data_IF_472612284986
#
_entry.id   IF_472612284986
#
_cell.length_a   1.000
_cell.length_b   1.000
_cell.length_c   1.000
_cell.angle_alpha   90.00
_cell.angle_beta   90.00
_cell.angle_gamma   90.00
#
_symmetry.space_group_name_H-M   'P 1'
#
loop_
_entity.id
_entity.type
_entity.pdbx_description
1 polymer ?
#
# COMPACT_ATOMS: atom_id res chain seq x y z
N UNK A 1 -4.01 27.03 -26.67
CA UNK A 1 -3.99 25.70 -26.74
C UNK A 1 -3.07 24.96 -26.18
N UNK A 2 -1.59 25.47 -25.46
CA UNK A 2 -1.09 24.31 -25.28
C UNK A 2 -0.84 23.98 -23.68
N UNK A 3 -1.99 24.35 -22.84
CA UNK A 3 -2.01 24.55 -21.14
C UNK A 3 -2.52 23.33 -20.99
N UNK A 4 -3.86 23.14 -21.96
CA UNK A 4 -5.12 22.09 -20.99
C UNK A 4 -4.06 20.32 -21.62
N UNK A 5 -3.07 20.74 -22.79
CA UNK A 5 -2.69 19.20 -23.05
C UNK A 5 -1.62 18.85 -22.54
N UNK A 6 -1.01 20.06 -21.55
CA UNK A 6 0.03 19.47 -20.64
C UNK A 6 -0.82 19.43 -19.22
N UNK A 7 -1.95 19.81 -18.66
CA UNK A 7 -2.42 19.24 -17.30
C UNK A 7 -3.24 17.49 -17.97
N UNK A 8 -3.46 17.44 -18.95
CA UNK A 8 -3.38 16.04 -19.11
C UNK A 8 -2.23 15.18 -19.54
N UNK A 9 -1.48 15.40 -19.94
CA UNK A 9 0.37 14.86 -19.90
C UNK A 9 0.54 14.64 -18.30
N UNK A 10 0.28 15.46 -17.37
CA UNK A 10 0.56 15.76 -15.85
C UNK A 10 -0.53 14.41 -15.15
N UNK A 11 -1.22 14.51 -15.54
CA UNK A 11 -2.73 13.46 -14.94
C UNK A 11 -1.99 11.92 -15.60
N UNK A 12 -1.67 11.97 -16.84
CA UNK A 12 -1.43 10.53 -17.58
C UNK A 12 -0.06 10.29 -16.64
N UNK A 13 1.31 11.35 -16.61
CA UNK A 13 2.14 10.80 -15.66
C UNK A 13 1.77 9.97 -14.18
N UNK A 14 0.99 11.03 -13.97
CA UNK A 14 0.91 10.56 -12.42
C UNK A 14 0.05 8.87 -11.85
N UNK A 15 -1.04 8.84 -13.64
CA UNK A 15 -1.17 7.40 -13.73
C UNK A 15 -0.58 6.61 -14.03
N UNK A 16 0.33 6.88 -14.45
CA UNK A 16 1.68 5.78 -15.18
C UNK A 16 2.37 5.50 -13.59
N UNK A 17 2.92 6.42 -12.79
CA UNK A 17 3.76 6.39 -12.13
C UNK A 17 3.04 5.40 -10.55
N UNK A 18 1.59 5.88 -10.52
CA UNK A 18 0.59 4.90 -9.55
C UNK A 18 0.33 3.30 -10.25
N UNK A 19 0.26 3.56 -11.44
CA UNK A 19 0.36 2.10 -12.15
C UNK A 19 1.45 1.38 -12.08
N UNK A 20 2.86 1.45 -12.31
CA UNK A 20 4.03 1.44 -12.13
C UNK A 20 4.23 0.55 -10.94
N UNK A 21 4.09 1.83 -9.52
CA UNK A 21 4.40 1.43 -8.56
C UNK A 21 3.25 -0.08 -7.67
N UNK A 22 2.41 0.28 -8.04
CA UNK A 22 1.27 -0.89 -7.98
C UNK A 22 1.97 -2.39 -8.61
N UNK A 23 2.44 -2.28 -9.60
CA UNK A 23 3.60 -3.46 -10.49
C UNK A 23 4.46 -3.87 -9.67
N UNK A 24 4.74 -2.58 -9.13
CA UNK A 24 6.54 -2.88 -8.73
C UNK A 24 6.19 -3.82 -7.04
N UNK A 25 4.86 -3.47 -6.26
CA UNK A 25 4.48 -4.38 -5.56
C UNK A 25 3.90 -5.26 -5.36
N UNK A 26 3.26 -5.86 -6.30
CA UNK A 26 2.53 -7.05 -6.72
C UNK A 26 3.87 -8.11 -7.40
N UNK A 27 4.89 -7.61 -7.96
CA UNK A 27 6.58 -8.46 -8.19
C UNK A 27 6.58 -8.94 -7.04
N UNK A 28 6.89 -7.63 -6.26
CA UNK A 28 7.78 -8.23 -4.97
C UNK A 28 7.39 -8.67 -4.20
N UNK A 29 5.82 -8.78 -4.33
CA UNK A 29 4.91 -9.87 -3.47
C UNK A 29 4.78 -11.30 -3.85
N UNK A 30 4.74 -11.45 -5.17
CA UNK A 30 4.77 -12.78 -6.08
C UNK A 30 5.94 -13.50 -5.90
N UNK A 31 7.15 -12.33 -6.04
CA UNK A 31 8.91 -13.21 -5.82
C UNK A 31 8.95 -13.73 -4.10
N UNK A 32 8.37 -12.91 -3.24
CA UNK A 32 8.73 -13.20 -1.79
C UNK A 32 7.26 -14.77 -1.42
N UNK A 33 6.58 -14.79 -2.40
CA UNK A 33 5.40 -16.15 -2.14
C UNK A 33 5.71 -16.89 -2.54
N UNK A 34 6.52 -16.71 -3.98
CA UNK A 34 6.91 -17.66 -4.48
C UNK A 34 8.44 -18.16 -4.00
N UNK A 35 9.09 -17.70 -3.64
CA UNK A 35 10.35 -18.07 -2.68
C UNK A 35 10.00 -18.64 -1.54
N UNK A 36 9.06 -18.37 -0.70
CA UNK A 36 8.13 -19.03 0.30
C UNK A 36 7.77 -20.47 -0.32
N UNK A 37 6.85 -20.48 -1.30
CA UNK A 37 5.92 -21.81 -1.64
C UNK A 37 7.32 -22.59 -1.66
N UNK A 38 8.50 -22.23 -2.40
CA UNK A 38 9.68 -23.22 -2.79
C UNK A 38 10.05 -24.06 -1.42
N UNK A 39 10.39 -23.09 0.02
CA UNK A 39 10.63 -23.62 0.88
C UNK A 39 9.48 -24.34 1.83
N UNK A 40 8.26 -24.34 1.37
CA UNK A 40 7.42 -25.08 1.99
C UNK A 40 7.37 -26.44 1.44
N UNK A 41 7.65 -26.49 -0.08
CA UNK A 41 8.02 -27.39 -1.00
C UNK A 41 8.83 -28.51 -0.41
N UNK A 42 9.77 -27.94 0.25
CA UNK A 42 11.36 -28.47 0.65
C UNK A 42 10.61 -29.36 2.29
N UNK A 43 10.19 -28.14 3.05
CA UNK A 43 9.79 -29.25 4.19
C UNK A 43 8.08 -29.84 4.35
N UNK A 44 7.97 -30.24 3.16
CA UNK A 44 6.67 -31.44 2.86
C UNK A 44 5.55 -30.83 3.66
N UNK A 45 5.47 -29.80 3.70
CA UNK A 45 3.95 -29.23 4.33
C UNK A 45 3.09 -28.75 3.17
N UNK A 46 2.22 -29.87 2.43
CA UNK A 46 1.58 -29.98 1.51
C UNK A 46 -0.04 -28.95 1.65
N UNK A 47 -0.04 -28.73 2.87
CA UNK A 47 -1.23 -27.96 2.98
C UNK A 47 -1.07 -26.25 3.29
N UNK A 48 0.34 -26.12 3.25
CA UNK A 48 1.04 -24.43 3.36
C UNK A 48 1.35 -24.28 1.63
N UNK A 49 2.15 -25.32 0.94
CA UNK A 49 1.94 -25.20 -0.81
C UNK A 49 0.59 -24.61 -1.22
N UNK A 50 -0.27 -25.39 -1.05
CA UNK A 50 -1.71 -25.13 -1.45
C UNK A 50 -2.51 -23.64 -1.77
N UNK A 51 -2.27 -23.36 -0.23
CA UNK A 51 -2.79 -21.89 -0.15
C UNK A 51 -2.31 -20.67 -1.13
N UNK A 52 -0.51 -21.22 -0.33
CA UNK A 52 0.48 -20.09 -1.33
C UNK A 52 0.46 -19.88 -2.83
N UNK A 53 0.02 -21.22 -3.37
CA UNK A 53 0.18 -21.67 -4.70
C UNK A 53 -1.08 -20.53 -5.44
N UNK A 54 -2.56 -20.60 -4.60
CA UNK A 54 -3.70 -20.26 -4.77
C UNK A 54 -3.23 -18.32 -4.62
N UNK A 55 -2.73 -18.35 -3.85
CA UNK A 55 -2.68 -16.33 -3.45
C UNK A 55 -1.35 -16.10 -4.82
N UNK A 56 -0.89 -16.64 -5.04
CA UNK A 56 0.20 -16.44 -6.34
C UNK A 56 -0.57 -16.77 -7.59
N UNK A 57 -1.56 -17.29 -7.83
CA UNK A 57 -2.52 -16.94 -8.84
C UNK A 57 -3.55 -15.83 -8.92
N UNK A 58 -4.04 -15.87 -7.89
CA UNK A 58 -4.61 -15.00 -7.73
C UNK A 58 -3.73 -13.10 -7.66
N UNK A 59 -2.70 -12.96 -7.58
CA UNK A 59 -2.08 -11.96 -7.19
C UNK A 59 -1.38 -12.19 -9.16
N UNK A 60 -1.75 -13.15 -10.11
CA UNK A 60 -0.94 -13.29 -11.32
C UNK A 60 -2.35 -12.41 -12.07
N UNK A 61 -3.73 -12.87 -11.24
CA UNK A 61 -5.05 -12.22 -12.35
C UNK A 61 -5.11 -10.67 -11.70
N UNK A 62 -4.33 -10.37 -10.72
CA UNK A 62 -4.11 -9.04 -10.37
C UNK A 62 -3.46 -7.95 -11.74
N UNK A 63 -2.31 -8.76 -12.12
CA UNK A 63 -1.32 -8.11 -13.43
C UNK A 63 -2.36 -8.02 -14.49
N UNK A 64 -3.43 -9.35 -14.61
CA UNK A 64 -4.36 -9.47 -15.68
C UNK A 64 -5.01 -7.75 -15.95
N UNK A 65 -5.49 -7.97 -14.60
CA UNK A 65 -6.81 -6.62 -14.50
C UNK A 65 -5.83 -5.31 -14.49
N UNK A 66 -4.45 -4.99 -14.05
CA UNK A 66 -3.67 -3.97 -13.84
C UNK A 66 -3.86 -3.65 -15.48
N UNK A 67 -3.40 -4.52 -16.41
CA UNK A 67 -2.63 -4.56 -17.85
C UNK A 67 -4.42 -4.31 -18.56
N UNK A 68 -5.83 -4.19 -18.33
CA UNK A 68 -7.01 -4.05 -18.48
C UNK A 68 -7.40 -2.67 -18.01
N UNK A 69 -6.53 -1.37 -17.06
CA UNK A 69 -6.61 0.09 -16.85
C UNK A 69 -7.26 -0.18 -15.70
N UNK A 70 -7.85 -1.26 -15.03
CA UNK A 70 -8.77 -1.34 -13.82
C UNK A 70 -8.07 -0.98 -12.68
N UNK A 71 -7.29 -0.16 -12.50
CA UNK A 71 -6.31 0.40 -10.98
C UNK A 71 -6.50 0.06 -10.17
N UNK A 72 -8.70 0.47 -9.83
CA UNK A 72 -8.57 0.41 -8.45
C UNK A 72 -9.30 -1.05 -7.94
N UNK A 73 -9.86 -1.71 -9.14
CA UNK A 73 -10.22 -3.20 -8.35
C UNK A 73 -8.46 -3.91 -8.39
N UNK A 74 -7.82 -3.50 -8.97
CA UNK A 74 -6.30 -4.28 -8.49
C UNK A 74 -5.73 -3.72 -7.34
N UNK A 75 -5.81 -2.79 -7.11
CA UNK A 75 -5.61 -2.48 -5.56
C UNK A 75 -5.93 -2.95 -4.37
N UNK A 76 -7.85 -3.26 -4.61
CA UNK A 76 -8.51 -4.13 -3.34
C UNK A 76 -8.07 -5.12 -3.45
N UNK A 77 -7.75 -6.06 -4.47
CA UNK A 77 -7.63 -7.43 -4.20
C UNK A 77 -6.32 -7.81 -4.06
N UNK A 78 -5.29 -7.13 -4.56
CA UNK A 78 -3.81 -6.88 -3.86
C UNK A 78 -3.94 -6.98 -2.47
N UNK A 79 -4.42 -5.72 -1.77
CA UNK A 79 -4.75 -5.85 -0.33
C UNK A 79 -5.38 -7.04 0.08
N UNK A 80 -5.93 -7.40 -0.14
CA UNK A 80 -6.72 -8.46 0.56
C UNK A 80 -6.66 -9.56 0.23
N UNK A 81 -5.74 -9.84 -0.27
CA UNK A 81 -4.78 -11.29 -0.80
C UNK A 81 -3.47 -10.64 0.72
N UNK A 82 -2.66 -9.63 -0.01
CA UNK A 82 -1.43 -9.97 0.65
C UNK A 82 -1.97 -9.66 2.55
N UNK A 83 -3.40 -9.50 2.62
CA UNK A 83 -3.48 -9.38 4.23
C UNK A 83 -4.10 -10.75 4.61
N UNK A 84 -4.82 -11.00 3.59
CA UNK A 84 -4.85 -12.78 3.57
C UNK A 84 -3.81 -13.85 3.92
N UNK A 85 -2.98 -13.37 2.95
CA UNK A 85 -1.60 -14.17 3.30
C UNK A 85 -0.87 -14.26 4.89
N UNK A 86 -1.01 -12.98 5.42
CA UNK A 86 -0.38 -12.55 6.27
C UNK A 86 -1.19 -13.39 7.78
N UNK A 87 -2.64 -13.28 7.59
CA UNK A 87 -2.71 -13.67 8.31
C UNK A 87 -3.08 -15.47 8.44
N UNK A 88 -2.89 -15.94 7.25
CA UNK A 88 -2.61 -17.49 6.92
C UNK A 88 -1.62 -17.85 8.05
N UNK A 89 -0.57 -17.06 7.10
CA UNK A 89 1.13 -16.99 8.05
C UNK A 89 0.70 -17.03 9.43
N UNK A 90 0.22 -16.09 10.15
CA UNK A 90 0.19 -16.35 11.55
C UNK A 90 -0.51 -17.07 12.11
N UNK A 91 -1.49 -17.51 11.62
CA UNK A 91 -2.10 -18.66 12.40
C UNK A 91 -1.50 -19.83 12.06
N UNK A 92 -0.94 -20.17 10.97
CA UNK A 92 -0.03 -21.32 11.14
C UNK A 92 1.55 -21.65 11.63
N UNK A 93 1.66 -20.34 11.79
CA UNK A 93 3.25 -20.08 12.09
C UNK A 93 3.07 -19.95 13.97
N UNK A 94 4.38 -19.40 14.32
CA UNK A 94 4.10 -18.68 15.46
C UNK A 94 3.56 -17.67 16.05
N UNK A 95 2.38 -17.26 15.25
CA UNK A 95 1.24 -16.33 16.12
C UNK A 95 1.43 -14.75 16.18
N UNK A 96 1.83 -14.28 17.02
CA UNK A 96 2.52 -12.61 17.33
C UNK A 96 3.87 -12.26 16.97
N UNK A 97 4.56 -14.18 17.30
CA UNK A 97 6.01 -13.53 17.02
C UNK A 97 6.42 -14.05 15.45
N UNK A 98 5.34 -14.27 14.69
CA UNK A 98 5.66 -14.09 13.15
C UNK A 98 6.70 -13.00 12.49
N UNK A 99 7.36 -13.16 11.71
CA UNK A 99 7.78 -12.46 11.13
C UNK A 99 7.12 -11.72 10.41
N UNK A 100 5.80 -12.47 9.93
CA UNK A 100 4.58 -11.75 9.28
C UNK A 100 4.09 -10.31 9.80
N UNK A 101 4.10 -10.25 11.19
CA UNK A 101 4.07 -9.08 11.87
C UNK A 101 4.56 -7.47 11.34
N UNK A 102 5.95 -7.81 10.70
CA UNK A 102 6.60 -6.68 10.41
C UNK A 102 5.91 -6.26 8.90
N UNK A 103 5.06 -7.36 8.18
CA UNK A 103 4.61 -6.64 7.17
C UNK A 103 3.42 -5.69 7.48
N UNK A 104 2.96 -5.63 8.50
CA UNK A 104 1.69 -4.95 8.91
C UNK A 104 2.22 -3.90 8.69
N UNK A 105 3.19 -2.53 8.91
CA UNK A 105 3.38 -1.44 8.62
C UNK A 105 2.96 -1.01 6.83
N UNK A 106 3.71 -2.00 6.33
CA UNK A 106 3.80 -1.93 4.40
C UNK A 106 2.54 -1.87 4.01
N UNK A 107 2.11 -2.83 4.66
CA UNK A 107 0.43 -3.25 4.43
C UNK A 107 -0.34 -1.76 4.48
N UNK A 108 -0.48 -1.55 5.52
CA UNK A 108 -1.01 0.08 5.65
C UNK A 108 -0.71 0.60 5.01
N UNK A 109 0.92 1.16 4.62
CA UNK A 109 1.03 2.55 3.24
C UNK A 109 0.59 2.22 2.55
N UNK A 110 0.51 0.78 2.17
CA UNK A 110 -0.24 0.04 1.01
C UNK A 110 -1.50 0.85 0.63
N UNK A 111 -2.48 0.50 1.24
CA UNK A 111 -3.69 0.92 1.92
C UNK A 111 -3.67 2.41 2.20
N UNK A 112 -3.19 3.26 2.28
CA UNK A 112 -2.82 4.71 2.19
C UNK A 112 -2.94 5.08 1.18
N UNK A 113 -1.68 4.58 0.58
CA UNK A 113 -1.24 5.07 -0.51
C UNK A 113 -2.09 5.00 -1.88
N UNK A 114 -2.23 3.70 -1.80
CA UNK A 114 -2.95 2.99 -3.47
C UNK A 114 -4.64 3.22 -3.05
N UNK A 115 -5.00 3.41 -2.22
CA UNK A 115 -6.81 3.40 -2.33
C UNK A 115 -7.56 3.89 -0.94
N UNK A 116 -6.71 4.32 -0.63
CA UNK A 116 -6.88 6.09 0.45
C UNK A 116 -7.11 5.96 1.57
N UNK A 117 -7.70 6.55 2.55
CA UNK A 117 -7.60 6.83 3.92
C UNK A 117 -8.60 5.61 4.63
N UNK A 118 -10.13 5.68 3.69
CA UNK A 118 -11.06 4.60 4.32
C UNK A 118 -10.09 3.43 4.51
N UNK A 119 -10.09 2.87 3.39
CA UNK A 119 -9.36 0.97 3.02
C UNK A 119 -8.10 1.20 4.36
N UNK A 120 -7.51 2.05 4.73
CA UNK A 120 -6.55 2.41 5.66
C UNK A 120 -7.13 1.89 7.01
N UNK A 121 -8.40 2.39 7.33
CA UNK A 121 -8.96 2.18 8.81
C UNK A 121 -9.34 1.14 8.57
N UNK A 122 -10.24 0.21 7.72
CA UNK A 122 -10.62 -1.19 7.44
C UNK A 122 -9.18 -1.60 7.55
N UNK A 123 -8.49 -1.64 7.16
CA UNK A 123 -7.33 -2.83 6.91
C UNK A 123 -6.83 -2.14 8.75
N UNK A 124 -6.57 -1.78 9.04
CA UNK A 124 -6.06 -1.34 10.03
C UNK A 124 -7.15 -1.88 11.78
N UNK A 125 -8.57 -1.51 11.88
CA UNK A 125 -9.32 -2.18 12.13
C UNK A 125 -9.31 -4.40 12.69
N UNK A 126 -9.03 -4.64 10.87
CA UNK A 126 -9.10 -6.26 10.52
C UNK A 126 -7.62 -6.54 11.45
N UNK A 127 -6.45 -5.92 11.26
CA UNK A 127 -5.50 -6.29 11.43
C UNK A 127 -5.19 -6.27 13.67
N UNK A 128 -6.04 -4.98 13.72
CA UNK A 128 -6.35 -5.28 15.57
C UNK A 128 -7.22 -6.71 15.90
N UNK A 129 -8.47 -6.72 15.33
CA UNK A 129 -9.43 -7.53 15.37
C UNK A 129 -9.01 -8.78 15.29
N UNK A 130 -7.73 -9.16 14.39
CA UNK A 130 -7.14 -10.31 13.79
C UNK A 130 -6.26 -10.78 15.22
N UNK A 131 -5.50 -9.58 15.23
CA UNK A 131 -4.42 -9.89 16.66
C UNK A 131 -5.51 -10.64 18.02
N UNK A 132 -6.52 -10.16 18.40
CA UNK A 132 -7.40 -10.63 19.50
C UNK A 132 -8.44 -11.52 19.63
N UNK A 133 -8.53 -12.32 18.05
CA UNK A 133 -8.55 -13.26 17.24
C UNK A 133 -8.04 -14.54 17.41
N UNK A 134 -6.86 -14.20 17.24
CA UNK A 134 -5.77 -14.87 17.70
C UNK A 134 -4.96 -15.21 18.74
N UNK A 135 -5.07 -14.14 19.42
CA UNK A 135 -4.90 -14.42 21.11
C UNK A 135 -5.79 -15.43 22.02
N UNK A 136 -7.22 -14.84 21.62
CA UNK A 136 -7.69 -16.06 22.12
C UNK A 136 -7.97 -16.78 21.74
N UNK A 137 -7.95 -17.35 20.36
CA UNK A 137 -7.73 -18.44 20.20
C UNK A 137 -6.64 -19.77 20.51
N UNK A 138 -5.20 -18.51 21.00
CA UNK A 138 -4.44 -19.19 21.80
C UNK A 138 -4.32 -19.51 23.65
N UNK A 139 -5.32 -18.75 23.87
CA UNK A 139 -6.15 -18.57 25.36
C UNK A 139 -6.39 -20.30 25.10
N UNK A 140 -8.11 -20.11 24.50
CA UNK A 140 -8.70 -21.21 24.57
C UNK A 140 -8.15 -22.82 24.18
N UNK A 141 -6.52 -22.66 23.62
CA UNK A 141 -6.55 -23.75 23.43
C UNK A 141 -6.77 -24.56 21.93
N UNK A 142 -7.25 -23.31 21.18
CA UNK A 142 -8.08 -24.02 19.93
C UNK A 142 -6.55 -24.12 19.02
N UNK A 143 -6.10 -23.07 19.04
CA UNK A 143 -4.43 -23.42 18.47
C UNK A 143 -3.36 -23.89 19.22
N UNK A 144 -2.69 -24.88 18.68
CA UNK A 144 -1.26 -25.78 19.30
C UNK A 144 -0.17 -24.33 18.53
N UNK A 145 -0.18 -23.30 19.70
CA UNK A 145 0.64 -22.32 19.20
C UNK A 145 1.84 -22.87 19.94
N UNK A 146 3.40 -22.79 19.26
CA UNK A 146 4.28 -22.64 20.30
C UNK A 146 4.67 -21.79 20.79
N UNK A 147 4.08 -21.05 21.37
CA UNK A 147 4.51 -20.02 22.11
C UNK A 147 4.16 -20.31 23.56
N UNK A 148 4.95 -20.33 24.41
CA UNK A 148 4.60 -20.52 25.97
C UNK A 148 3.65 -19.36 26.54
N UNK A 149 2.50 -19.69 26.70
CA UNK A 149 1.77 -18.85 27.49
C UNK A 149 1.51 -17.77 28.02
N UNK A 150 2.21 -16.26 27.81
CA UNK A 150 2.81 -15.16 28.33
C UNK A 150 0.73 -14.62 28.22
N UNK A 151 -0.14 -14.80 28.66
CA UNK A 151 -1.16 -14.11 28.92
C UNK A 151 -1.52 -12.74 28.23
N UNK A 152 -2.69 -11.76 28.57
CA UNK A 152 -3.38 -10.73 27.94
C UNK A 152 -2.22 -9.88 27.95
N UNK A 153 -1.23 -9.93 28.95
CA UNK A 153 0.13 -8.53 28.73
C UNK A 153 0.83 -8.52 27.32
N UNK A 154 0.97 -9.64 26.54
CA UNK A 154 1.63 -9.54 25.86
C UNK A 154 0.56 -9.27 24.57
N UNK A 155 -0.71 -9.92 24.41
CA UNK A 155 -1.72 -9.39 23.26
C UNK A 155 -1.80 -8.00 23.67
N UNK A 156 -1.59 -7.32 25.00
CA UNK A 156 -1.95 -5.42 24.97
C UNK A 156 -0.73 -5.05 24.46
N UNK A 157 0.57 -5.68 24.41
CA UNK A 157 2.18 -4.87 23.72
C UNK A 157 1.57 -5.08 22.47
N UNK A 158 1.30 -6.02 22.03
CA UNK A 158 1.18 -6.18 20.53
C UNK A 158 0.11 -4.86 20.10
N UNK A 159 -0.90 -4.97 20.46
CA UNK A 159 -2.04 -4.20 20.06
C UNK A 159 -1.47 -2.41 20.41
N UNK A 160 -0.72 -2.19 21.41
CA UNK A 160 -0.40 -0.97 21.50
C UNK A 160 0.92 -0.54 20.58
N UNK A 161 1.87 -1.71 20.29
CA UNK A 161 3.07 -1.28 18.98
C UNK A 161 1.86 -1.23 17.70
N UNK A 162 1.32 -2.07 17.52
CA UNK A 162 0.04 -1.94 16.27
C UNK A 162 -0.51 -0.72 16.20
N UNK A 163 -1.09 -0.41 17.35
CA UNK A 163 -1.84 1.09 17.16
C UNK A 163 -0.44 2.38 16.93
N UNK A 164 0.62 2.43 17.46
CA UNK A 164 1.63 3.26 17.88
C UNK A 164 1.93 3.29 16.28
N UNK A 165 2.37 2.01 16.22
CA UNK A 165 2.65 2.14 14.63
C UNK A 165 1.73 2.37 12.97
N UNK A 166 0.46 2.16 13.12
CA UNK A 166 -0.38 2.79 12.56
C UNK A 166 -1.05 4.28 12.78
N UNK A 167 -0.78 4.92 14.11
CA UNK A 167 -0.72 6.56 14.22
C UNK A 167 0.75 6.79 13.75
N UNK A 168 1.58 6.74 13.23
CA UNK A 168 2.78 7.13 13.06
C UNK A 168 3.03 7.11 10.80
N UNK A 169 2.57 5.92 11.05
CA UNK A 169 2.17 5.98 9.64
C UNK A 169 1.22 6.35 9.18
N UNK A 170 0.03 6.70 9.19
CA UNK A 170 -1.09 7.41 9.21
C UNK A 170 -0.61 9.19 9.27
N UNK A 171 0.11 9.72 10.37
CA UNK A 171 0.86 10.79 10.22
C UNK A 171 2.03 11.56 9.21
N UNK A 172 3.17 10.38 8.98
CA UNK A 172 3.89 10.46 7.90
C UNK A 172 3.50 10.48 6.19
N UNK A 173 2.10 9.63 6.32
CA UNK A 173 1.91 8.91 4.96
C UNK A 173 0.95 10.62 4.57
N UNK A 174 0.04 11.38 5.33
CA UNK A 174 -0.81 12.24 5.12
C UNK A 174 0.22 13.30 5.04
N UNK A 175 1.10 13.84 5.71
CA UNK A 175 2.46 14.70 6.03
C UNK A 175 2.79 14.51 4.64
N UNK A 176 3.78 13.35 4.09
CA UNK A 176 4.08 13.22 2.01
C UNK A 176 2.95 13.60 1.55
N UNK A 177 1.46 13.10 1.64
CA UNK A 177 0.45 13.69 0.96
C UNK A 177 0.21 15.05 0.60
N UNK A 178 0.13 15.21 1.76
CA UNK A 178 0.23 17.07 1.99
C UNK A 178 1.43 18.06 0.77
N UNK A 179 2.74 17.38 1.81
CA UNK A 179 3.50 17.73 0.77
C UNK A 179 3.65 17.92 -0.67
N UNK A 180 3.55 16.49 -1.13
CA UNK A 180 2.99 16.26 -3.12
C UNK A 180 2.10 17.29 -3.07
N UNK A 181 1.12 17.64 -2.39
CA UNK A 181 -0.24 18.29 -3.01
C UNK A 181 0.15 19.84 -3.13
N UNK A 182 1.50 20.44 -2.06
CA UNK A 182 1.68 22.03 -2.34
C UNK A 182 2.61 22.25 -3.49
N UNK A 183 3.65 20.89 -3.52
CA UNK A 183 4.62 21.32 -4.48
C UNK A 183 4.08 21.12 -5.74
N UNK A 184 2.62 20.54 -5.88
CA UNK A 184 1.91 20.60 -7.09
C UNK A 184 1.49 22.06 -7.74
N UNK A 185 0.89 22.56 -6.34
CA UNK A 185 0.31 23.90 -6.39
C UNK A 185 1.29 24.92 -6.63
N UNK A 186 2.62 24.78 -6.22
CA UNK A 186 3.42 25.57 -6.12
C UNK A 186 4.26 25.78 -8.13
N UNK A 187 4.37 24.55 -7.92
CA UNK A 187 4.50 23.94 -10.08
C UNK A 187 3.95 24.44 -10.65
N UNK A 188 2.72 24.49 -10.58
CA UNK A 188 1.14 25.36 -11.74
C UNK A 188 1.21 27.05 -10.95
N UNK A 189 1.78 27.31 -10.02
CA UNK A 189 1.72 28.94 -9.12
C UNK A 189 2.77 29.42 -10.49
N UNK A 190 3.99 28.48 -11.11
CA UNK A 190 5.47 29.10 -11.15
C UNK A 190 5.46 29.24 -12.89
N UNK A 191 4.29 28.17 -13.02
CA UNK A 191 4.29 27.98 -14.58
C UNK A 191 3.03 29.30 -14.86
N UNK A 192 2.51 29.47 -14.49
CA UNK A 192 1.62 30.60 -14.50
C UNK A 192 2.20 32.04 -14.69
N UNK A 193 2.69 32.20 -13.30
CA UNK A 193 3.87 33.49 -13.28
C UNK A 193 5.10 33.71 -14.81
N UNK A 194 5.38 32.44 -14.98
CA UNK A 194 6.03 32.34 -16.24
C UNK A 194 5.85 32.73 -16.95
N UNK A 195 4.13 32.28 -17.34
CA UNK A 195 3.10 32.82 -19.34
C UNK A 195 2.92 34.42 -18.82
N UNK A 196 2.50 34.55 -17.72
CA UNK A 196 2.70 36.16 -17.46
C UNK A 196 3.80 36.70 -17.58
N UNK A 197 4.89 36.28 -17.33
CA UNK A 197 6.32 37.76 -17.43
C UNK A 197 6.10 37.36 -19.09
N UNK A 198 6.40 35.77 -19.61
CA UNK A 198 5.95 36.08 -20.88
C UNK A 198 5.41 37.09 -21.95
N UNK A 199 3.90 36.68 -21.23
CA UNK A 199 3.16 38.02 -21.85
C UNK A 199 3.19 39.43 -21.63
N UNK A 200 3.93 39.99 -20.53
CA UNK A 200 4.88 41.31 -20.28
C UNK A 200 6.02 41.59 -20.90
N UNK A 201 6.62 40.63 -21.77
CA UNK A 201 7.95 40.54 -22.02
C UNK A 201 7.77 40.95 -23.49
N UNK A 202 6.72 40.32 -23.93
CA UNK A 202 6.11 39.95 -25.41
C UNK A 202 5.34 41.67 -25.92
N UNK A 203 4.43 41.92 -24.62
CA UNK A 203 3.56 43.06 -24.60
C UNK A 203 4.14 44.51 -24.14
N UNK A 204 4.17 45.34 -24.80
CA UNK A 204 5.20 46.55 -23.96
C UNK A 204 3.78 47.36 -23.98
N UNK A 205 3.72 47.51 -22.59
CA UNK A 205 2.61 48.40 -21.82
C UNK A 205 2.32 49.52 -22.34
N UNK A 206 3.04 50.32 -22.77
CA UNK A 206 3.74 52.04 -22.95
C UNK A 206 3.22 51.90 -24.32
N UNK A 207 3.41 50.84 -25.55
CA UNK A 207 3.26 51.35 -26.98
C UNK A 207 2.18 50.10 -27.59
N UNK A 208 1.82 48.91 -27.39
CA UNK A 208 0.72 48.08 -27.40
C UNK A 208 1.35 47.14 -28.83
N UNK A 209 2.58 47.68 -29.05
CA UNK A 209 3.42 46.65 -29.89
C UNK A 209 4.42 45.31 -29.86
N UNK A 210 4.15 44.79 -30.80
CA UNK A 210 5.09 43.39 -30.67
C UNK A 210 6.46 43.80 -30.32
N UNK A 211 7.24 43.51 -29.53
CA UNK A 211 8.78 43.85 -29.24
C UNK A 211 9.39 42.91 -30.38
N UNK A 212 10.96 43.53 -30.85
CA UNK A 212 11.15 42.81 -31.47
C UNK A 212 13.10 42.16 -31.16
#
# INVERSE_FOLDING_TARGET
>A
MTDKNKLLRLQGDIEEIRNRRIQQFVLVCILLLVTLSIVAVLSAQISIMVYMMICVVLLCGTLLLLRRGQTTLASHIILAVTLFCIFQSMWDGSGLRSAAVIAYPAVLLLAMVMVGTRSFYVVSASMLLYIVILSVATMNGWRTGTEATRGYLTMIDHLAVLAASTFLIRVLASDLLLLLARLRQELVEVEQSKLAAEHLAYHDNLTGLPNR
#
